data_IF_220536199250
#
_entry.id   IF_220536199250
#
_cell.length_a   1.000
_cell.length_b   1.000
_cell.length_c   1.000
_cell.angle_alpha   90.00
_cell.angle_beta   90.00
_cell.angle_gamma   90.00
#
_symmetry.space_group_name_H-M   'P 1'
#
loop_
_entity.id
_entity.type
_entity.pdbx_description
1 polymer ?
#
# COMPACT_ATOMS: atom_id res chain seq x y z
N UNK A 1 -10.27 17.69 17.70
CA UNK A 1 -10.94 16.78 17.21
C UNK A 1 -11.65 17.31 16.03
N UNK A 2 -12.24 15.90 14.38
CA UNK A 2 -12.29 16.43 13.51
C UNK A 2 -14.38 16.45 13.89
N UNK A 3 -14.68 16.69 12.97
CA UNK A 3 -16.17 16.28 13.25
C UNK A 3 -16.95 15.05 13.92
N UNK A 4 -15.80 13.99 13.36
CA UNK A 4 -16.03 12.83 14.03
C UNK A 4 -15.48 12.16 15.38
N UNK A 5 -14.64 13.30 16.20
CA UNK A 5 -14.24 12.95 17.62
C UNK A 5 -13.30 12.11 17.65
N UNK A 6 -12.44 11.58 15.95
CA UNK A 6 -10.78 11.05 16.12
C UNK A 6 -10.12 12.42 16.71
N UNK A 7 -8.60 12.00 17.24
CA UNK A 7 -7.96 12.56 17.73
C UNK A 7 -6.86 12.70 16.42
N UNK A 8 -6.33 13.63 16.13
CA UNK A 8 -5.26 13.97 15.41
C UNK A 8 -4.38 12.76 15.23
N UNK A 9 -3.77 12.10 15.67
CA UNK A 9 -3.01 10.58 15.93
C UNK A 9 -3.52 9.45 15.75
N UNK A 10 -4.91 9.64 15.62
CA UNK A 10 -5.98 8.75 15.30
C UNK A 10 -6.07 8.36 13.84
N UNK A 11 -5.32 9.37 13.09
CA UNK A 11 -5.43 9.57 12.07
C UNK A 11 -3.95 9.27 10.61
N UNK A 12 -3.01 9.33 11.76
CA UNK A 12 -1.73 9.59 11.23
C UNK A 12 -1.17 8.18 10.29
N UNK A 13 -2.06 7.18 10.56
CA UNK A 13 -1.51 5.28 9.40
C UNK A 13 -2.66 5.99 8.59
N UNK A 14 -3.65 7.34 8.00
CA UNK A 14 -4.14 7.23 6.76
C UNK A 14 -3.09 7.93 5.43
N UNK A 15 -2.41 9.07 6.28
CA UNK A 15 -0.98 10.11 6.00
C UNK A 15 0.07 8.85 5.70
N UNK A 16 0.76 7.74 6.36
CA UNK A 16 1.56 7.36 6.55
C UNK A 16 1.17 6.21 4.53
N UNK A 17 0.01 5.50 4.97
CA UNK A 17 -0.43 4.84 4.18
C UNK A 17 -0.89 5.32 2.63
N UNK A 18 -1.34 6.59 2.52
CA UNK A 18 -1.07 7.35 1.05
C UNK A 18 0.51 7.79 0.64
N UNK A 19 1.51 7.95 1.45
CA UNK A 19 2.25 8.62 1.20
C UNK A 19 3.03 7.14 1.10
N UNK A 20 2.90 5.65 1.08
CA UNK A 20 3.33 4.37 0.81
C UNK A 20 2.71 4.18 -0.20
N UNK A 21 1.62 4.02 -1.11
CA UNK A 21 1.39 3.75 -2.29
C UNK A 21 1.90 5.15 -3.05
N UNK A 22 2.07 6.16 -3.03
CA UNK A 22 2.74 7.38 -4.02
C UNK A 22 4.01 7.08 -4.04
N UNK A 23 4.70 6.37 -2.92
CA UNK A 23 6.26 5.90 -2.58
C UNK A 23 6.39 4.57 -4.04
N UNK A 24 5.30 3.52 -3.57
CA UNK A 24 5.30 2.14 -4.60
C UNK A 24 5.12 2.49 -5.96
N UNK A 25 4.08 3.28 -6.28
CA UNK A 25 4.12 3.68 -7.58
C UNK A 25 4.76 4.60 -8.15
N UNK A 26 5.54 5.22 -7.63
CA UNK A 26 7.17 5.88 -8.10
C UNK A 26 7.73 4.67 -8.50
N UNK A 27 7.83 3.62 -7.87
CA UNK A 27 9.55 3.05 -7.81
C UNK A 27 9.05 1.68 -8.92
N UNK A 28 7.25 1.23 -8.53
CA UNK A 28 6.52 0.64 -10.24
C UNK A 28 6.78 1.07 -11.39
N UNK A 29 6.86 2.16 -11.64
CA UNK A 29 7.61 3.44 -13.04
C UNK A 29 8.67 2.72 -13.51
N UNK A 30 9.26 2.67 -11.78
CA UNK A 30 10.91 2.46 -12.52
C UNK A 30 11.04 1.11 -12.72
N UNK A 31 10.66 0.07 -12.50
CA UNK A 31 10.53 -1.26 -12.12
C UNK A 31 10.28 -1.84 -13.77
N UNK A 32 9.36 -1.18 -14.35
CA UNK A 32 8.89 -1.54 -15.75
C UNK A 32 10.08 -0.93 -16.60
N UNK A 33 10.58 0.12 -16.47
CA UNK A 33 11.87 0.58 -17.57
C UNK A 33 12.67 -0.29 -16.81
N UNK A 34 13.06 -0.59 -15.42
CA UNK A 34 14.10 -1.47 -15.76
C UNK A 34 14.40 -2.99 -16.26
N UNK A 35 13.55 -3.71 -16.04
CA UNK A 35 12.30 -5.25 -16.40
C UNK A 35 12.27 -4.86 -17.81
N UNK A 36 12.11 -4.19 -18.73
CA UNK A 36 12.70 -4.25 -20.42
C UNK A 36 13.75 -4.21 -20.56
N UNK A 37 15.17 -3.96 -19.81
CA UNK A 37 16.45 -4.16 -19.88
C UNK A 37 16.87 -5.97 -19.51
N UNK A 38 16.51 -6.05 -19.13
CA UNK A 38 16.68 -7.51 -18.08
C UNK A 38 16.89 -8.58 -19.38
N UNK A 39 17.90 -9.18 -19.49
CA UNK A 39 17.87 -10.76 -20.42
C UNK A 39 16.30 -11.57 -20.19
N UNK A 40 15.71 -11.98 -21.36
CA UNK A 40 15.17 -12.27 -20.83
C UNK A 40 15.01 -14.48 -20.30
N UNK A 41 15.92 -14.52 -20.39
CA UNK A 41 16.64 -16.25 -20.30
C UNK A 41 16.86 -16.09 -19.12
N UNK A 42 17.11 -14.83 -18.08
CA UNK A 42 17.65 -14.77 -16.59
C UNK A 42 16.70 -15.72 -16.03
N UNK A 43 17.20 -16.11 -15.01
CA UNK A 43 16.64 -16.49 -13.66
C UNK A 43 16.41 -15.22 -12.73
N UNK A 44 17.07 -14.04 -12.98
CA UNK A 44 16.72 -12.72 -12.04
C UNK A 44 15.53 -11.99 -12.46
N UNK A 45 15.41 -11.79 -14.00
CA UNK A 45 14.33 -11.38 -14.81
C UNK A 45 12.92 -12.30 -13.89
N UNK A 46 12.56 -13.60 -14.24
CA UNK A 46 11.51 -14.05 -13.37
C UNK A 46 11.40 -13.82 -11.95
N UNK A 47 12.30 -13.94 -11.19
CA UNK A 47 12.36 -13.12 -9.53
C UNK A 47 11.64 -11.80 -9.48
N UNK A 48 12.35 -10.81 -10.17
CA UNK A 48 12.40 -9.48 -10.53
C UNK A 48 10.60 -8.99 -10.81
N UNK A 49 10.38 -9.36 -11.99
CA UNK A 49 8.55 -10.07 -12.59
C UNK A 49 8.07 -10.70 -11.45
N UNK A 50 8.18 -11.43 -10.50
CA UNK A 50 7.67 -12.07 -9.71
C UNK A 50 7.42 -10.84 -8.42
N UNK A 51 8.46 -10.31 -7.80
CA UNK A 51 8.28 -9.48 -6.73
C UNK A 51 7.17 -7.79 -7.22
N UNK A 52 7.48 -7.38 -8.55
CA UNK A 52 7.41 -6.40 -9.22
C UNK A 52 5.72 -6.60 -9.01
N UNK A 53 5.01 -7.68 -9.15
CA UNK A 53 3.77 -8.24 -9.57
C UNK A 53 2.97 -8.36 -7.92
N UNK A 54 3.51 -8.51 -7.07
CA UNK A 54 3.56 -8.47 -5.85
C UNK A 54 3.41 -7.34 -5.13
N UNK A 55 4.73 -6.38 -5.65
CA UNK A 55 4.51 -4.77 -5.13
C UNK A 55 3.27 -4.46 -5.86
N UNK A 56 2.77 -4.59 -6.72
CA UNK A 56 1.63 -4.06 -7.66
C UNK A 56 0.61 -4.10 -7.24
N UNK A 57 0.27 -5.52 -6.83
CA UNK A 57 -1.38 -5.97 -6.53
C UNK A 57 -1.27 -5.70 -4.91
N UNK A 58 -0.42 -5.98 -4.10
CA UNK A 58 -0.73 -5.27 -2.85
C UNK A 58 -0.80 -3.45 -2.53
N UNK A 59 -0.17 -3.29 -3.79
CA UNK A 59 -0.72 -1.61 -3.39
C UNK A 59 -1.62 -0.82 -4.21
N UNK A 60 -1.87 -1.85 -5.38
CA UNK A 60 -3.34 -1.92 -6.08
C UNK A 60 -4.79 -1.91 -4.75
N UNK A 61 -4.08 -3.06 -3.87
CA UNK A 61 -5.21 -3.80 -2.94
C UNK A 61 -5.53 -2.14 -1.40
N UNK A 62 -4.10 -1.89 -0.99
CA UNK A 62 -4.16 -0.40 0.14
C UNK A 62 -4.99 0.76 -0.62
N UNK A 63 -4.60 1.05 -1.96
CA UNK A 63 -5.09 2.38 -2.40
C UNK A 63 -6.74 2.21 -2.72
N UNK A 64 -6.92 1.01 -3.68
CA UNK A 64 -8.58 0.61 -3.36
C UNK A 64 -9.24 0.55 -1.87
N UNK A 65 -8.86 0.06 -0.90
CA UNK A 65 -9.24 -0.02 0.59
C UNK A 65 -9.04 1.92 0.82
N UNK A 66 -8.16 2.49 0.62
CA UNK A 66 -8.24 3.80 0.84
C UNK A 66 -8.97 4.78 0.16
N UNK A 67 -9.46 4.77 -0.96
CA UNK A 67 -10.66 5.23 -1.83
C UNK A 67 -11.92 4.94 -0.94
N UNK A 68 -12.29 3.29 -1.32
CA UNK A 68 -13.68 2.94 -1.11
C UNK A 68 -14.10 2.41 0.21
N UNK A 69 -13.14 1.97 1.19
CA UNK A 69 -13.51 1.45 2.42
C UNK A 69 -13.30 2.55 3.52
N UNK A 70 -12.75 3.23 3.03
CA UNK A 70 -12.99 4.88 3.97
C UNK A 70 -13.96 6.00 3.53
N UNK A 71 -14.37 6.11 2.36
CA UNK A 71 -16.22 6.37 1.75
C UNK A 71 -17.19 5.61 2.69
N UNK A 72 -17.29 4.26 2.40
CA UNK A 72 -18.26 3.39 2.93
C UNK A 72 -18.15 4.02 4.47
N UNK A 73 -16.70 3.84 5.22
CA UNK A 73 -17.17 4.37 6.43
C UNK A 73 -17.16 5.15 7.33
N UNK A 74 -17.28 7.17 6.60
CA UNK A 74 -17.40 8.47 6.54
C UNK A 74 -18.52 9.16 5.94
N UNK A 75 -19.11 8.30 4.71
CA UNK A 75 -19.80 9.18 3.96
C UNK A 75 -21.37 8.18 3.03
N UNK A 76 -20.83 7.31 3.07
CA UNK A 76 -21.65 6.31 2.46
C UNK A 76 -22.61 5.30 3.62
N UNK A 77 -22.75 5.79 4.90
CA UNK A 77 -23.62 4.76 5.52
C UNK A 77 -24.74 5.10 5.45
N UNK A 78 -25.24 4.27 4.55
CA UNK A 78 -26.91 4.23 4.35
C UNK A 78 -27.55 3.86 5.89
N UNK A 79 -26.95 3.33 6.84
CA UNK A 79 -26.81 2.78 8.08
C UNK A 79 -27.50 4.35 9.34
N UNK A 80 -29.00 4.79 9.29
CA UNK A 80 -29.72 5.86 9.99
C UNK A 80 -28.85 5.59 11.69
N UNK A 81 -28.61 5.07 12.10
CA UNK A 81 -27.82 4.48 13.63
C UNK A 81 -26.92 3.71 13.47
N UNK A 82 -25.39 3.94 13.21
CA UNK A 82 -24.49 3.22 13.68
C UNK A 82 -24.15 3.76 15.21
N UNK A 83 -24.07 2.95 15.87
CA UNK A 83 -23.55 3.44 17.39
C UNK A 83 -22.24 3.62 17.54
N UNK A 84 -21.93 4.36 18.08
CA UNK A 84 -20.74 5.42 18.32
C UNK A 84 -19.28 3.68 18.60
N UNK A 85 -19.77 3.56 19.15
CA UNK A 85 -18.67 2.09 19.61
C UNK A 85 -18.83 0.88 18.30
N UNK A 86 -19.67 0.63 17.94
CA UNK A 86 -19.52 -0.16 16.40
C UNK A 86 -18.77 0.79 15.48
N UNK A 87 -19.15 1.89 15.15
CA UNK A 87 -18.27 2.84 14.04
C UNK A 87 -17.12 3.13 14.40
N UNK A 88 -16.38 3.11 15.78
CA UNK A 88 -15.20 3.08 16.38
C UNK A 88 -14.67 1.49 16.31
N UNK A 89 -15.31 0.30 16.22
CA UNK A 89 -15.19 -0.93 16.15
C UNK A 89 -14.36 -1.25 14.80
N UNK A 90 -15.18 -0.74 13.22
CA UNK A 90 -15.37 -0.84 12.13
C UNK A 90 -14.07 0.24 11.78
N UNK A 91 -13.84 1.21 12.35
CA UNK A 91 -12.67 2.05 12.30
C UNK A 91 -10.97 1.50 12.96
N UNK A 92 -11.37 1.01 13.54
CA UNK A 92 -10.57 -0.10 14.36
C UNK A 92 -9.74 -1.53 12.88
N UNK A 93 -10.84 -1.44 13.21
CA UNK A 93 -10.48 -2.53 11.29
C UNK A 93 -9.36 -2.26 10.43
N UNK A 94 -10.13 -1.00 9.58
CA UNK A 94 -9.57 -0.38 8.76
C UNK A 94 -8.59 -0.18 9.05
N UNK A 95 -8.12 0.52 10.12
CA UNK A 95 -6.81 1.14 10.50
C UNK A 95 -5.66 0.11 10.58
N UNK A 96 -6.38 -1.20 10.65
CA UNK A 96 -5.23 -2.53 11.05
C UNK A 96 -5.01 -2.99 9.99
N UNK A 97 -6.34 -3.16 9.12
CA UNK A 97 -5.61 -3.70 7.91
C UNK A 97 -4.84 -2.59 6.66
N UNK A 98 -5.28 -1.12 6.86
CA UNK A 98 -4.06 -0.06 5.92
C UNK A 98 -2.70 -0.42 6.75
N UNK A 99 -2.67 -0.57 8.13
CA UNK A 99 -1.36 -0.32 8.39
C UNK A 99 -0.46 -1.94 7.98
N UNK A 100 -1.43 -3.35 8.01
CA UNK A 100 -0.72 -3.95 7.93
C UNK A 100 0.07 -4.11 6.08
N UNK A 101 -1.08 -3.90 5.61
CA UNK A 101 -0.76 -3.67 3.46
C UNK A 101 0.56 -2.19 3.82
N UNK A 102 0.31 -1.16 4.31
CA UNK A 102 1.57 -0.33 4.49
C UNK A 102 3.09 -0.84 4.99
N UNK A 103 2.66 -1.82 5.82
CA UNK A 103 4.05 -2.60 6.24
C UNK A 103 5.03 -3.44 5.24
N UNK A 104 3.79 -4.34 4.29
CA UNK A 104 3.75 -5.27 2.94
C UNK A 104 4.18 -4.73 2.07
N UNK A 105 3.92 -3.87 1.48
CA UNK A 105 4.15 -2.87 0.72
C UNK A 105 5.32 -2.88 0.82
N UNK A 106 5.94 -1.76 1.88
CA UNK A 106 6.92 -1.59 2.15
C UNK A 106 8.49 -2.53 2.24
N UNK A 107 7.89 -3.65 2.65
CA UNK A 107 8.86 -4.86 2.83
C UNK A 107 9.31 -5.31 1.17
N UNK A 108 8.05 -5.16 0.21
CA UNK A 108 8.29 -5.51 -1.07
C UNK A 108 9.18 -4.66 -1.89
N UNK A 109 8.74 -3.66 -1.78
CA UNK A 109 9.55 -2.73 -2.45
C UNK A 109 10.90 -2.20 -1.75
N UNK A 110 11.20 -2.50 -0.96
CA UNK A 110 12.41 -2.58 0.07
C UNK A 110 13.16 -3.76 -0.49
N UNK A 111 12.72 -5.11 -0.73
CA UNK A 111 13.11 -5.84 -1.22
C UNK A 111 13.67 -5.96 -2.60
N UNK A 112 12.89 -5.59 -3.68
CA UNK A 112 13.21 -4.66 -4.90
C UNK A 112 14.08 -3.72 -5.23
N UNK A 113 14.27 -2.88 -4.23
CA UNK A 113 15.11 -2.00 -4.11
C UNK A 113 16.74 -2.71 -3.84
N UNK A 114 16.56 -3.46 -3.10
CA UNK A 114 17.83 -4.11 -2.56
C UNK A 114 18.13 -5.19 -3.45
N UNK A 115 17.67 -5.66 -3.93
CA UNK A 115 18.31 -6.42 -5.19
C UNK A 115 18.52 -6.07 -6.46
N UNK A 116 18.15 -5.14 -6.59
CA UNK A 116 18.29 -3.64 -7.80
C UNK A 116 19.74 -3.02 -7.60
N UNK A 117 19.74 -2.72 -5.94
CA UNK A 117 21.64 -2.16 -5.45
C UNK A 117 22.74 -3.65 -5.50
N UNK A 118 21.98 -4.55 -5.48
CA UNK A 118 23.81 -5.74 -5.83
C UNK A 118 23.43 -5.99 -7.14
N UNK A 119 22.12 -6.07 -7.99
CA UNK A 119 22.66 -6.42 -9.80
C UNK A 119 23.97 -5.08 -10.73
N UNK A 120 23.74 -4.43 -9.94
CA UNK A 120 24.40 -3.15 -10.46
C UNK A 120 26.34 -3.30 -9.95
N UNK A 121 26.55 -4.52 -9.57
CA UNK A 121 27.71 -4.99 -8.74
C UNK A 121 28.57 -5.80 -9.86
N UNK A 122 27.51 -6.37 -11.27
CA UNK A 122 28.17 -6.84 -12.31
C UNK A 122 28.62 -6.57 -13.44
N UNK A 123 29.33 -5.32 -13.31
CA UNK A 123 29.93 -5.23 -14.90
C UNK A 123 31.71 -5.20 -14.80
#
# INVERSE_FOLDING_TARGET
>A
HDKHGFEIIELQFLYDALRQVRACRRVLKWTYVYGYYLDEGGTEKNLFEHLQKNLEEKTDSLHEMLEKDFDALFFNSDDPVLGAAEAHAKFMKFRSHATNFTNVTQKFMAQILSDLGHGGSLK
#
